data_IF_012625228442
#
_entry.id   IF_012625228442
#
_cell.length_a   1.000
_cell.length_b   1.000
_cell.length_c   1.000
_cell.angle_alpha   90.00
_cell.angle_beta   90.00
_cell.angle_gamma   90.00
#
_symmetry.space_group_name_H-M   'P 1'
#
loop_
_entity.id
_entity.type
_entity.pdbx_description
1 polymer ?
#
# COMPACT_ATOMS: atom_id res chain seq x y z
N UNK A 1 -13.08 69.46 -49.64
CA UNK A 1 -12.11 68.53 -50.76
C UNK A 1 -11.74 66.87 -49.37
N UNK A 2 -12.28 66.00 -50.13
CA UNK A 2 -11.80 64.52 -49.28
C UNK A 2 -10.41 64.42 -48.93
N UNK A 3 -10.37 64.57 -48.07
CA UNK A 3 -9.17 63.34 -46.79
C UNK A 3 -9.71 62.05 -46.39
N UNK A 4 -8.81 60.97 -47.56
CA UNK A 4 -9.03 59.79 -47.28
C UNK A 4 -7.72 59.12 -46.48
N UNK A 5 -8.49 58.25 -45.23
CA UNK A 5 -7.43 57.78 -44.37
C UNK A 5 -6.34 56.56 -44.87
N UNK A 6 -5.71 56.92 -44.62
CA UNK A 6 -4.00 55.59 -44.30
C UNK A 6 -3.67 55.75 -42.75
N UNK A 7 -4.96 55.31 -42.02
CA UNK A 7 -4.05 54.25 -40.37
C UNK A 7 -4.17 52.77 -41.04
N UNK A 8 -3.00 52.06 -41.20
CA UNK A 8 -3.70 50.99 -40.85
C UNK A 8 -3.07 50.28 -39.14
N UNK A 9 -4.15 49.80 -38.98
CA UNK A 9 -4.12 48.95 -37.26
C UNK A 9 -3.32 47.84 -37.55
N UNK A 10 -2.17 47.77 -36.86
CA UNK A 10 -1.57 46.68 -36.54
C UNK A 10 -2.50 45.41 -35.56
N UNK A 11 -3.27 45.11 -35.71
CA UNK A 11 -3.91 44.14 -35.20
C UNK A 11 -3.06 43.05 -34.29
N UNK A 12 -2.90 43.12 -33.06
CA UNK A 12 -2.19 42.62 -31.83
C UNK A 12 -2.79 41.09 -32.27
N UNK A 13 -2.53 39.97 -32.63
CA UNK A 13 -2.94 38.44 -32.53
C UNK A 13 -2.81 38.29 -30.72
N UNK A 14 -3.75 38.23 -30.42
CA UNK A 14 -3.92 37.26 -28.66
C UNK A 14 -3.61 36.32 -28.93
N UNK A 15 -2.57 35.48 -28.82
CA UNK A 15 -1.95 34.39 -28.75
C UNK A 15 -2.98 33.81 -26.94
N UNK A 16 -3.37 32.82 -27.20
CA UNK A 16 -4.27 31.93 -26.34
C UNK A 16 -2.69 31.05 -26.37
N UNK A 17 -2.32 31.08 -24.84
CA UNK A 17 -1.09 30.66 -24.12
C UNK A 17 -1.67 28.86 -24.00
N UNK A 18 -2.89 28.35 -23.32
CA UNK A 18 -3.33 26.86 -23.06
C UNK A 18 -4.61 27.16 -23.28
N UNK A 19 -5.52 26.25 -23.94
CA UNK A 19 -6.68 25.61 -23.79
C UNK A 19 -6.83 24.67 -23.40
N UNK A 20 -6.28 24.39 -21.58
CA UNK A 20 -6.42 23.12 -20.80
C UNK A 20 -6.78 23.48 -19.52
N UNK A 21 -8.23 23.60 -19.21
CA UNK A 21 -9.11 23.30 -18.57
C UNK A 21 -10.22 22.43 -19.35
N UNK A 22 -9.92 21.46 -19.51
CA UNK A 22 -11.05 19.90 -19.48
C UNK A 22 -10.19 19.08 -18.76
N UNK A 23 -10.12 19.35 -17.35
CA UNK A 23 -10.37 18.18 -16.72
C UNK A 23 -11.53 17.07 -17.01
N UNK A 24 -11.31 16.11 -17.47
CA UNK A 24 -12.65 15.05 -17.62
C UNK A 24 -12.86 14.96 -16.48
N UNK A 25 -14.07 14.56 -15.67
CA UNK A 25 -14.78 14.01 -14.24
C UNK A 25 -14.31 12.75 -14.42
N UNK A 26 -13.87 12.18 -14.99
CA UNK A 26 -13.87 10.30 -15.27
C UNK A 26 -12.46 9.88 -14.87
N UNK A 27 -11.76 11.07 -14.30
CA UNK A 27 -10.49 10.82 -12.98
C UNK A 27 -10.71 11.26 -12.02
N UNK A 28 -11.56 11.94 -11.45
CA UNK A 28 -11.55 12.10 -10.11
C UNK A 28 -11.71 11.13 -9.16
N UNK A 29 -10.47 10.85 -8.85
CA UNK A 29 -10.39 9.52 -7.51
C UNK A 29 -10.78 10.39 -6.59
N UNK A 30 -11.97 9.54 -5.86
CA UNK A 30 -12.59 9.69 -4.58
C UNK A 30 -11.71 10.30 -3.48
N UNK A 31 -11.83 11.25 -3.10
CA UNK A 31 -11.46 12.29 -2.24
C UNK A 31 -11.52 11.82 -0.61
N UNK A 32 -12.55 10.29 -0.44
CA UNK A 32 -13.11 10.13 0.47
C UNK A 32 -12.27 9.32 1.31
N UNK A 33 -11.27 9.90 2.29
CA UNK A 33 -10.25 9.15 2.63
C UNK A 33 -10.45 7.42 3.28
N UNK A 34 -9.94 6.66 2.24
CA UNK A 34 -10.12 5.05 2.61
C UNK A 34 -9.67 5.23 4.08
N UNK A 35 -10.45 4.86 5.58
CA UNK A 35 -10.62 4.71 6.53
C UNK A 35 -9.54 4.58 6.96
N UNK A 36 -8.38 3.44 6.42
CA UNK A 36 -7.42 2.79 6.40
C UNK A 36 -6.18 4.24 6.60
N UNK A 37 -6.26 5.32 6.05
CA UNK A 37 -5.30 6.11 6.20
C UNK A 37 -5.58 7.20 7.25
N UNK A 38 -6.70 7.05 8.50
CA UNK A 38 -6.69 7.68 9.73
C UNK A 38 -6.47 6.39 10.64
N UNK A 39 -6.83 4.95 10.52
CA UNK A 39 -6.97 3.96 11.26
C UNK A 39 -5.25 3.59 12.02
N UNK A 40 -5.10 3.37 13.11
CA UNK A 40 -3.45 2.85 13.40
C UNK A 40 -3.44 1.77 13.03
N UNK A 41 -2.42 1.05 12.51
CA UNK A 41 -1.83 0.08 12.22
C UNK A 41 -1.29 -1.07 13.65
N UNK A 42 -2.05 -2.08 13.69
CA UNK A 42 -1.77 -3.06 14.94
C UNK A 42 -1.88 -4.24 14.84
N UNK A 43 -1.36 -4.96 15.33
CA UNK A 43 -0.98 -6.30 15.10
C UNK A 43 -1.72 -7.24 16.40
N UNK A 44 -2.66 -8.29 15.86
CA UNK A 44 -2.94 -9.10 17.20
C UNK A 44 -2.70 -10.73 16.46
N UNK A 45 -2.59 -11.75 17.39
CA UNK A 45 -2.63 -13.14 16.98
C UNK A 45 -3.76 -13.42 17.66
N UNK A 46 -4.48 -13.68 16.67
CA UNK A 46 -5.90 -14.33 17.39
C UNK A 46 -6.23 -15.79 17.37
N UNK A 47 -5.24 -16.43 16.65
CA UNK A 47 -5.13 -17.75 16.25
C UNK A 47 -3.92 -18.17 16.25
N UNK A 48 -3.51 -19.75 16.23
CA UNK A 48 -2.33 -20.04 16.36
C UNK A 48 -1.97 -20.06 14.13
N UNK A 49 -0.45 -19.60 14.59
CA UNK A 49 0.33 -19.44 13.03
C UNK A 49 0.50 -20.72 12.58
N UNK A 50 0.76 -20.61 11.50
CA UNK A 50 0.41 -21.87 10.25
C UNK A 50 1.65 -22.33 10.63
N UNK A 51 2.00 -23.81 10.90
CA UNK A 51 3.04 -24.18 10.88
C UNK A 51 3.74 -24.72 8.93
N UNK A 52 5.04 -24.49 8.99
CA UNK A 52 6.10 -24.22 10.16
C UNK A 52 6.27 -22.65 10.33
N UNK A 53 5.62 -21.88 9.65
CA UNK A 53 5.67 -20.43 9.97
C UNK A 53 5.27 -19.71 11.54
N UNK A 54 5.77 -20.27 12.45
CA UNK A 54 5.38 -19.91 13.75
C UNK A 54 6.68 -19.51 14.71
N UNK A 55 6.21 -18.97 15.49
CA UNK A 55 7.18 -18.18 16.53
C UNK A 55 8.16 -19.68 17.32
N UNK A 56 7.68 -20.44 17.08
CA UNK A 56 8.72 -21.98 17.67
C UNK A 56 9.29 -22.09 16.50
N UNK A 57 9.59 -21.64 15.72
CA UNK A 57 10.39 -22.11 13.95
C UNK A 57 11.35 -20.83 14.10
N UNK A 58 11.02 -19.81 14.47
CA UNK A 58 12.17 -18.94 14.32
C UNK A 58 13.09 -18.51 14.85
N UNK A 59 14.24 -18.22 14.69
CA UNK A 59 15.97 -18.71 14.89
C UNK A 59 15.77 -17.10 15.47
N UNK A 60 17.13 -16.48 16.83
CA UNK A 60 16.75 -15.50 17.46
C UNK A 60 17.08 -14.30 16.25
N UNK A 61 17.78 -14.13 15.10
CA UNK A 61 17.77 -13.35 14.39
C UNK A 61 16.64 -12.84 13.54
N UNK A 62 15.73 -14.02 13.61
CA UNK A 62 14.27 -13.66 12.54
C UNK A 62 13.51 -13.16 13.29
N UNK A 63 13.22 -13.62 14.83
CA UNK A 63 12.82 -12.63 16.05
C UNK A 63 13.34 -10.62 16.13
N UNK A 64 14.14 -10.58 16.27
CA UNK A 64 14.78 -9.29 15.73
C UNK A 64 14.44 -8.93 14.41
N UNK A 65 13.97 -9.76 13.58
CA UNK A 65 13.79 -8.83 12.39
C UNK A 65 12.27 -8.43 12.47
N UNK A 66 11.36 -9.75 13.13
CA UNK A 66 9.61 -9.54 13.45
C UNK A 66 9.96 -8.17 14.49
N UNK A 67 10.52 -8.14 15.62
CA UNK A 67 10.81 -7.17 16.27
C UNK A 67 10.81 -5.64 15.59
N UNK A 68 11.55 -5.72 14.76
CA UNK A 68 12.12 -4.09 13.81
C UNK A 68 10.91 -4.06 13.13
N UNK A 69 10.14 -4.50 12.52
CA UNK A 69 9.18 -4.43 11.36
C UNK A 69 8.16 -3.73 12.45
N UNK A 70 7.83 -4.44 14.27
CA UNK A 70 6.34 -4.00 15.03
C UNK A 70 7.16 -2.21 15.38
N UNK A 71 8.70 -2.17 15.82
CA UNK A 71 9.08 -0.88 16.00
C UNK A 71 9.18 0.02 15.33
N UNK A 72 9.31 -0.64 13.84
CA UNK A 72 8.74 0.50 12.67
C UNK A 72 7.52 0.75 12.38
N UNK A 73 6.59 0.09 12.16
CA UNK A 73 5.18 0.33 12.44
C UNK A 73 4.21 0.59 13.24
N UNK A 74 4.02 -0.09 14.32
CA UNK A 74 3.54 0.02 15.75
C UNK A 74 3.94 0.99 16.29
N UNK A 75 5.02 0.72 16.69
CA UNK A 75 6.17 2.03 17.45
C UNK A 75 5.85 2.71 17.08
N UNK A 76 5.82 3.27 15.90
CA UNK A 76 6.21 4.44 15.55
C UNK A 76 4.34 4.88 15.02
N UNK A 77 3.19 4.52 15.38
CA UNK A 77 1.75 4.91 15.40
C UNK A 77 1.48 5.13 13.82
N UNK A 78 1.95 4.12 12.92
CA UNK A 78 1.77 4.40 11.23
C UNK A 78 0.51 3.42 11.31
N UNK A 79 -0.28 4.49 10.52
CA UNK A 79 -2.04 4.44 9.78
C UNK A 79 -1.58 2.97 8.80
N UNK A 80 -2.82 2.14 8.82
CA UNK A 80 -2.89 0.84 8.09
C UNK A 80 -2.21 1.80 6.73
N UNK A 81 -2.80 2.40 6.01
CA UNK A 81 -2.18 3.28 4.63
C UNK A 81 -1.13 3.35 4.51
N UNK A 82 -0.25 3.86 6.02
CA UNK A 82 0.92 4.38 5.69
C UNK A 82 1.99 3.01 5.92
N UNK A 83 1.60 2.01 6.95
CA UNK A 83 2.06 0.59 6.37
C UNK A 83 2.43 -0.05 5.35
N UNK A 84 1.09 0.15 4.76
CA UNK A 84 0.68 -0.78 3.26
C UNK A 84 1.71 0.28 2.06
N UNK A 85 1.75 1.52 2.11
CA UNK A 85 2.53 2.19 1.45
C UNK A 85 3.87 1.37 1.29
N UNK A 86 5.05 1.71 2.56
CA UNK A 86 6.05 1.59 2.76
C UNK A 86 6.59 -0.26 2.48
N UNK A 87 5.49 -1.57 3.12
CA UNK A 87 6.23 -2.24 3.47
C UNK A 87 5.27 -3.30 2.53
N UNK A 88 4.18 -3.46 2.12
CA UNK A 88 3.31 -3.97 1.56
C UNK A 88 3.96 -4.81 0.00
N UNK A 89 4.15 -5.45 0.10
CA UNK A 89 4.74 -6.43 -1.31
C UNK A 89 4.30 -6.13 -2.40
N UNK A 90 4.83 -5.74 -3.33
CA UNK A 90 4.39 -5.31 -4.92
C UNK A 90 4.72 -6.20 -6.03
N UNK A 91 5.73 -7.21 -5.41
CA UNK A 91 6.17 -8.26 -6.42
C UNK A 91 6.16 -9.81 -5.84
N UNK A 92 6.33 -10.56 -7.35
CA UNK A 92 6.10 -12.22 -6.57
C UNK A 92 4.91 -12.74 -6.93
N UNK A 93 4.75 -14.56 -7.89
CA UNK A 93 3.62 -15.03 -8.20
C UNK A 93 2.71 -14.80 -7.75
N UNK A 94 2.39 -14.61 -6.21
CA UNK A 94 0.83 -14.35 -5.60
C UNK A 94 0.80 -12.79 -5.50
N UNK A 95 1.62 -11.64 -5.58
CA UNK A 95 1.58 -10.11 -5.28
C UNK A 95 1.77 -9.50 -4.26
N UNK A 96 0.81 -8.94 -3.69
CA UNK A 96 1.00 -8.40 -2.36
C UNK A 96 -0.18 -9.16 -1.48
N UNK A 97 -0.76 -9.48 -2.29
CA UNK A 97 -2.36 -10.72 -1.23
C UNK A 97 -2.64 -11.45 -2.50
N UNK A 98 -3.03 -12.63 -1.45
CA UNK A 98 -4.24 -13.49 -1.70
C UNK A 98 -5.28 -13.94 -1.10
N UNK A 99 -6.27 -14.51 -1.84
CA UNK A 99 -7.23 -15.18 -0.95
C UNK A 99 -6.71 -16.43 -0.60
N UNK A 100 -6.84 -16.72 0.98
CA UNK A 100 -6.62 -17.87 1.45
C UNK A 100 -7.43 -18.20 2.39
N UNK A 101 -7.89 -19.81 2.65
CA UNK A 101 -8.91 -20.28 3.52
C UNK A 101 -7.96 -20.27 4.88
N UNK A 102 -8.16 -19.23 5.65
CA UNK A 102 -7.16 -19.61 7.17
C UNK A 102 -8.90 -19.99 8.23
N UNK A 103 -8.98 -21.06 8.79
CA UNK A 103 -9.39 -21.71 9.76
C UNK A 103 -10.49 -22.07 9.19
N UNK A 104 -11.22 -22.39 7.89
CA UNK A 104 -12.21 -22.81 7.03
C UNK A 104 -12.63 -21.20 6.54
N UNK A 105 -12.48 -20.26 6.70
CA UNK A 105 -12.99 -18.96 6.34
C UNK A 105 -12.24 -18.50 4.93
N UNK A 106 -12.77 -18.12 4.22
CA UNK A 106 -11.93 -17.33 3.38
C UNK A 106 -11.63 -16.06 3.56
N UNK A 107 -10.14 -15.42 3.62
CA UNK A 107 -9.08 -14.39 3.88
C UNK A 107 -8.83 -13.71 3.28
N UNK A 108 -8.79 -12.11 2.71
CA UNK A 108 -7.70 -11.70 1.87
C UNK A 108 -6.60 -11.22 2.28
N UNK A 109 -5.33 -12.48 2.91
CA UNK A 109 -3.84 -12.18 3.43
C UNK A 109 -3.22 -11.29 2.68
N UNK A 110 -2.84 -10.29 3.72
CA UNK A 110 -1.78 -9.91 2.82
C UNK A 110 -0.35 -9.45 3.14
N UNK A 111 0.98 -9.62 2.40
CA UNK A 111 2.48 -9.95 2.36
C UNK A 111 3.27 -8.69 2.94
N UNK A 112 3.25 -8.73 4.35
CA UNK A 112 4.33 -7.37 4.68
C UNK A 112 6.27 -7.53 4.49
N UNK A 113 6.83 -7.11 4.08
CA UNK A 113 8.02 -7.23 4.08
C UNK A 113 8.73 -6.32 5.81
N UNK A 114 9.96 -7.06 6.01
CA UNK A 114 10.40 -5.69 7.43
C UNK A 114 11.06 -4.80 6.66
N UNK A 115 11.27 -4.44 5.51
CA UNK A 115 11.76 -3.57 4.63
C UNK A 115 12.95 -4.19 3.99
N UNK A 116 12.74 -5.84 4.02
CA UNK A 116 13.71 -7.03 3.43
C UNK A 116 13.02 -7.71 2.01
N UNK A 117 13.40 -8.09 1.43
CA UNK A 117 13.71 -8.95 0.37
C UNK A 117 12.40 -10.04 0.44
N UNK A 118 13.47 -10.82 1.36
CA UNK A 118 12.88 -12.10 1.86
C UNK A 118 12.54 -12.76 3.31
N UNK A 119 12.18 -11.54 4.11
CA UNK A 119 11.33 -11.93 5.57
C UNK A 119 9.89 -11.46 5.07
N UNK A 120 9.30 -12.49 5.59
CA UNK A 120 7.29 -12.10 4.97
C UNK A 120 6.84 -12.20 6.56
N UNK A 121 5.99 -11.39 6.48
CA UNK A 121 4.83 -11.47 7.36
C UNK A 121 3.28 -10.91 7.34
N UNK A 122 3.13 -12.63 7.03
CA UNK A 122 1.17 -13.04 7.13
C UNK A 122 0.08 -12.61 7.67
N UNK A 123 -0.87 -11.89 7.02
CA UNK A 123 -2.40 -11.88 7.86
C UNK A 123 -3.10 -11.34 7.04
N UNK A 124 -3.99 -11.29 7.87
CA UNK A 124 -5.53 -10.37 7.27
C UNK A 124 -6.04 -9.65 8.41
N UNK A 125 -7.24 -8.49 8.04
CA UNK A 125 -7.59 -7.76 8.46
C UNK A 125 -8.64 -8.07 9.09
N UNK A 126 -9.36 -8.35 10.19
CA UNK A 126 -10.43 -8.34 11.42
C UNK A 126 -11.23 -7.74 10.86
N UNK A 127 -12.68 -7.49 11.54
CA UNK A 127 -13.20 -6.11 11.23
C UNK A 127 -13.51 -5.28 12.19
N UNK A 128 -12.37 -4.73 13.59
CA UNK A 128 -12.04 -4.14 14.16
C UNK A 128 -10.83 -3.74 13.44
N UNK A 129 -10.38 -3.97 12.21
CA UNK A 129 -9.03 -3.44 11.76
C UNK A 129 -7.84 -3.69 11.96
N UNK A 130 -7.34 -4.84 13.26
CA UNK A 130 -6.63 -5.43 13.80
C UNK A 130 -5.85 -6.41 12.54
N UNK A 131 -4.92 -5.71 12.27
CA UNK A 131 -3.77 -7.03 11.24
C UNK A 131 -3.93 -8.38 12.19
N UNK A 132 -4.19 -9.43 12.15
CA UNK A 132 -4.32 -10.80 12.10
C UNK A 132 -3.55 -11.45 11.71
N UNK A 133 -2.17 -11.56 12.19
CA UNK A 133 -1.07 -12.83 12.06
C UNK A 133 -1.09 -14.35 11.62
N UNK A 134 -1.04 -14.76 11.15
CA UNK A 134 -1.30 -15.82 10.18
C UNK A 134 0.20 -16.37 10.30
N UNK A 135 1.23 -15.86 9.39
CA UNK A 135 2.21 -16.28 9.61
C UNK A 135 3.68 -15.34 9.55
N UNK A 136 4.58 -16.25 10.11
CA UNK A 136 6.10 -15.40 10.23
C UNK A 136 7.31 -16.36 9.14
N UNK A 137 7.09 -16.27 7.82
CA UNK A 137 8.15 -16.70 6.92
C UNK A 137 9.26 -15.55 6.79
N UNK A 138 10.62 -15.69 7.24
CA UNK A 138 11.50 -14.83 7.40
C UNK A 138 12.99 -15.11 6.27
N UNK A 139 12.56 -16.51 5.25
CA UNK A 139 13.11 -16.71 4.74
C UNK A 139 12.47 -17.64 3.68
N UNK A 140 11.87 -16.84 2.82
CA UNK A 140 11.04 -17.38 1.62
C UNK A 140 12.03 -17.58 0.61
N UNK A 141 11.88 -19.17 0.34
CA UNK A 141 12.66 -19.57 -0.71
C UNK A 141 12.14 -19.43 -1.84
N UNK A 142 12.45 -18.52 -3.10
CA UNK A 142 11.55 -18.51 -4.27
C UNK A 142 11.67 -19.60 -4.89
N UNK A 143 11.19 -21.17 -5.26
CA UNK A 143 11.54 -21.95 -6.29
C UNK A 143 10.76 -21.09 -7.21
N UNK A 144 11.23 -20.59 -8.06
CA UNK A 144 10.87 -20.49 -9.45
C UNK A 144 11.50 -22.08 -9.97
N UNK A 145 10.11 -22.90 -10.46
CA UNK A 145 10.26 -23.90 -11.52
C UNK A 145 10.16 -23.29 -12.88
#
# INVERSE_FOLDING_TARGET
MKLTDKNKAKTRSNRTLTDKTSTDASNAKSLTSDKRSSVLFKVAVTEVLQSPYTFAKLKPQDIKGFSQFLKKTVGRNLTISEVEKEYLRTGGPHGAKNEEIINGIKQNVYHFSNGERDFRIHGYYNTDAYFCLCRIDPHHKFDYK
#
